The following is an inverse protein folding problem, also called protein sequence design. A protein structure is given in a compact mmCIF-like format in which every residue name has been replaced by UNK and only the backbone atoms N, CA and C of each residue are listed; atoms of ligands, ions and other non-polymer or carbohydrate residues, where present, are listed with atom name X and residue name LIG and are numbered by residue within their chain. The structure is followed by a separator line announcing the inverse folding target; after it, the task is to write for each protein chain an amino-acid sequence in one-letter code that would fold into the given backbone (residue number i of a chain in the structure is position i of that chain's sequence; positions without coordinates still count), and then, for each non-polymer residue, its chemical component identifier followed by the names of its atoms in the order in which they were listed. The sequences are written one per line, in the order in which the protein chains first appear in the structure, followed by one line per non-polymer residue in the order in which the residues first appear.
data_IF_567983276991
#
_entry.id   IF_567983276991
#
_cell.length_a   1.000
_cell.length_b   1.000
_cell.length_c   1.000
_cell.angle_alpha   90.00
_cell.angle_beta   90.00
_cell.angle_gamma   90.00
#
_symmetry.space_group_name_H-M   'P 1'
#
loop_
_entity.id
_entity.type
_entity.pdbx_description
1 polymer ?
#
# COMPACT_ATOMS: atom_id res chain seq x y z
N UNK A 1 23.04 36.55 -43.01
CA UNK A 1 22.56 36.54 -41.68
C UNK A 1 21.78 35.77 -41.46
N UNK A 2 22.19 34.54 -40.49
CA UNK A 2 22.26 33.63 -40.22
C UNK A 2 20.69 33.20 -39.04
N UNK A 3 19.53 33.14 -40.00
CA UNK A 3 18.69 32.54 -39.08
C UNK A 3 17.93 31.58 -37.86
N UNK A 4 19.18 31.88 -36.71
CA UNK A 4 19.10 31.19 -35.64
C UNK A 4 17.84 30.54 -35.50
N UNK A 5 17.24 29.28 -35.38
CA UNK A 5 16.25 28.41 -34.75
C UNK A 5 15.78 29.11 -33.35
N UNK A 6 14.32 29.82 -33.01
CA UNK A 6 14.89 29.77 -31.74
C UNK A 6 15.15 28.24 -31.05
N UNK A 7 15.94 28.51 -30.00
CA UNK A 7 16.46 27.35 -28.85
C UNK A 7 15.46 26.50 -28.52
N UNK A 8 15.33 24.97 -28.99
CA UNK A 8 14.08 24.40 -28.88
C UNK A 8 13.28 24.39 -27.13
N UNK A 9 14.68 24.56 -26.55
CA UNK A 9 14.13 24.76 -24.79
C UNK A 9 14.00 26.65 -24.29
N UNK A 10 13.77 27.31 -25.32
CA UNK A 10 13.75 28.85 -24.57
C UNK A 10 12.58 28.45 -23.80
N UNK A 11 13.08 29.64 -22.54
CA UNK A 11 12.40 29.62 -21.17
C UNK A 11 12.31 28.18 -20.12
N UNK A 12 13.03 27.11 -20.57
CA UNK A 12 12.67 25.99 -19.73
C UNK A 12 13.35 26.43 -17.93
N UNK A 13 14.27 27.47 -18.16
CA UNK A 13 14.32 27.51 -16.27
C UNK A 13 13.09 28.20 -15.93
N UNK A 14 12.45 28.85 -16.35
CA UNK A 14 11.15 29.49 -15.81
C UNK A 14 9.79 28.38 -15.61
N UNK A 15 10.02 27.61 -16.27
CA UNK A 15 8.70 26.71 -16.15
C UNK A 15 8.22 26.36 -15.02
N UNK A 16 6.69 26.15 -14.49
CA UNK A 16 5.99 26.54 -16.22
C UNK A 16 5.43 27.94 -16.26
N UNK A 17 6.04 29.30 -15.76
CA UNK A 17 5.82 30.47 -16.22
C UNK A 17 6.03 30.80 -17.51
N UNK A 18 6.99 29.51 -18.36
CA UNK A 18 6.73 30.42 -19.70
C UNK A 18 5.74 29.59 -20.34
N UNK A 19 4.77 28.80 -20.20
CA UNK A 19 3.79 28.61 -20.63
C UNK A 19 2.28 29.77 -20.53
N UNK A 20 2.92 31.08 -20.27
CA UNK A 20 1.66 32.29 -20.36
C UNK A 20 0.07 31.36 -20.36
N UNK A 21 0.07 30.40 -19.02
CA UNK A 21 -1.49 30.07 -18.61
C UNK A 21 -2.26 31.43 -17.71
N UNK A 22 -3.47 31.23 -18.35
CA UNK A 22 -4.27 32.43 -17.24
C UNK A 22 -4.21 32.42 -16.28
N UNK A 23 -3.76 33.98 -15.38
CA UNK A 23 -3.11 34.14 -14.16
C UNK A 23 -4.61 33.67 -12.94
N UNK A 24 -5.83 33.37 -13.44
CA UNK A 24 -7.15 32.88 -12.80
C UNK A 24 -7.38 31.43 -12.72
N UNK A 25 -6.29 30.72 -13.90
CA UNK A 25 -6.55 29.19 -14.11
C UNK A 25 -4.97 28.31 -13.09
N UNK A 26 -4.49 29.46 -13.00
CA UNK A 26 -2.81 28.92 -12.42
C UNK A 26 -2.10 29.93 -11.73
N UNK A 27 -1.63 29.57 -10.20
CA UNK A 27 -0.71 30.52 -9.75
C UNK A 27 0.94 29.89 -10.29
N UNK A 28 1.33 30.07 -11.12
CA UNK A 28 2.62 29.76 -12.02
C UNK A 28 3.69 29.32 -10.99
N UNK A 29 3.88 31.06 -10.36
CA UNK A 29 5.40 31.31 -9.45
C UNK A 29 5.42 30.36 -8.19
N UNK A 30 3.95 30.39 -7.92
CA UNK A 30 4.08 29.34 -6.77
C UNK A 30 4.41 27.71 -6.99
N UNK A 31 4.45 27.51 -8.04
CA UNK A 31 4.35 25.82 -8.86
C UNK A 31 6.08 25.85 -8.80
N UNK A 32 6.29 27.15 -9.88
CA UNK A 32 7.83 27.16 -9.68
C UNK A 32 8.69 26.96 -8.44
N UNK A 33 8.55 27.97 -7.60
CA UNK A 33 8.98 27.29 -6.30
C UNK A 33 8.88 25.76 -5.26
N UNK A 34 7.57 25.36 -5.35
CA UNK A 34 7.68 23.76 -5.45
C UNK A 34 8.10 23.10 -6.06
N UNK A 35 8.34 23.32 -7.01
CA UNK A 35 9.68 22.37 -8.39
C UNK A 35 10.84 22.55 -7.53
N UNK A 36 11.63 23.71 -7.38
CA UNK A 36 12.81 23.52 -6.75
C UNK A 36 12.73 23.42 -5.28
N UNK A 37 11.71 23.30 -4.86
CA UNK A 37 11.57 22.99 -3.10
C UNK A 37 11.70 21.49 -3.11
N UNK A 38 10.88 20.28 -3.94
CA UNK A 38 10.75 18.99 -3.54
C UNK A 38 11.86 18.47 -4.45
N UNK A 39 13.07 19.22 -5.44
CA UNK A 39 13.62 19.04 -6.35
C UNK A 39 14.81 17.82 -6.10
N UNK A 40 15.32 18.04 -4.69
CA UNK A 40 15.94 16.82 -3.83
C UNK A 40 15.41 15.39 -3.68
N UNK A 41 13.92 15.59 -3.08
CA UNK A 41 13.13 14.28 -3.08
C UNK A 41 12.70 13.98 -4.42
N UNK A 42 12.69 14.77 -5.75
CA UNK A 42 12.09 14.01 -6.78
C UNK A 42 12.75 13.27 -7.60
N UNK A 43 13.84 14.11 -7.75
CA UNK A 43 14.95 14.21 -9.00
C UNK A 43 16.16 13.67 -8.23
N UNK A 44 16.84 12.93 -9.48
CA UNK A 44 18.07 12.55 -9.28
C UNK A 44 19.56 13.12 -9.38
N UNK A 45 20.43 13.28 -9.81
CA UNK A 45 21.51 13.96 -9.86
C UNK A 45 21.47 14.28 -11.58
N UNK A 46 22.26 15.23 -12.31
CA UNK A 46 22.46 14.98 -13.89
C UNK A 46 23.23 14.29 -14.30
N UNK A 47 24.10 13.27 -13.34
CA UNK A 47 25.04 12.66 -13.99
C UNK A 47 24.07 11.06 -14.00
N UNK A 48 23.03 11.00 -12.93
CA UNK A 48 21.97 9.56 -12.81
C UNK A 48 21.25 9.75 -13.82
N UNK A 49 20.46 10.43 -14.76
CA UNK A 49 19.59 11.29 -14.95
C UNK A 49 19.33 9.82 -16.41
N UNK A 50 18.84 9.26 -16.20
CA UNK A 50 18.16 7.85 -17.41
C UNK A 50 16.86 8.07 -17.64
N UNK A 51 16.17 8.43 -18.75
CA UNK A 51 14.52 7.90 -19.05
C UNK A 51 14.36 7.70 -20.51
N UNK A 52 13.22 6.90 -20.26
CA UNK A 52 12.88 5.89 -21.95
C UNK A 52 12.01 6.94 -22.51
N UNK A 53 12.37 6.77 -24.24
CA UNK A 53 12.02 7.60 -24.98
C UNK A 53 11.01 6.22 -26.19
N UNK A 54 9.81 6.47 -26.58
CA UNK A 54 9.55 5.86 -27.30
C UNK A 54 9.66 5.92 -28.91
N UNK A 55 10.66 5.26 -29.65
CA UNK A 55 11.06 6.06 -30.86
C UNK A 55 10.13 5.02 -31.69
N UNK A 56 9.33 5.75 -32.94
CA UNK A 56 8.52 4.92 -33.84
C UNK A 56 8.94 5.13 -35.44
N UNK A 57 9.26 4.12 -35.88
CA UNK A 57 9.78 4.35 -37.59
C UNK A 57 8.80 4.32 -38.37
N UNK A 58 9.56 4.38 -39.57
CA UNK A 58 8.31 5.08 -40.64
C UNK A 58 7.64 3.80 -41.16
N UNK A 59 6.44 3.79 -41.66
CA UNK A 59 5.52 2.93 -41.94
C UNK A 59 6.29 1.76 -42.60
N UNK A 60 6.17 0.58 -42.54
CA UNK A 60 6.21 -0.86 -43.65
C UNK A 60 5.21 -1.31 -44.13
N UNK A 61 5.21 -1.64 -45.39
CA UNK A 61 4.43 -2.08 -46.30
C UNK A 61 3.03 -2.41 -46.16
N UNK A 62 3.20 -3.39 -45.01
CA UNK A 62 2.12 -3.69 -44.35
C UNK A 62 1.20 -3.09 -43.12
N UNK A 63 1.59 -1.49 -43.02
CA UNK A 63 0.91 -0.54 -41.97
C UNK A 63 0.86 -0.92 -40.56
N UNK A 64 2.04 -1.44 -40.28
CA UNK A 64 2.90 -1.50 -38.59
C UNK A 64 4.02 -1.04 -38.81
N UNK A 65 4.27 0.13 -37.74
CA UNK A 65 5.62 0.29 -37.42
C UNK A 65 6.43 -0.09 -36.55
N UNK A 66 7.82 -0.08 -36.17
CA UNK A 66 8.78 -0.86 -35.60
C UNK A 66 8.57 0.22 -34.38
N UNK A 67 8.62 -0.03 -33.44
CA UNK A 67 8.55 0.72 -32.06
C UNK A 67 9.70 0.38 -31.02
N UNK A 68 10.63 1.18 -30.65
CA UNK A 68 11.99 0.89 -29.63
C UNK A 68 12.08 2.10 -28.76
N UNK A 69 12.81 1.81 -27.62
CA UNK A 69 12.45 1.94 -26.21
C UNK A 69 14.04 2.34 -26.05
N UNK A 70 14.46 3.84 -26.37
CA UNK A 70 15.25 4.36 -26.34
C UNK A 70 15.66 4.78 -24.89
N UNK A 71 16.71 5.32 -24.97
CA UNK A 71 17.61 5.88 -23.56
C UNK A 71 17.78 7.55 -23.32
N UNK A 72 17.42 8.25 -22.95
CA UNK A 72 17.87 9.56 -22.74
C UNK A 72 18.96 9.78 -21.66
N UNK A 73 19.91 9.89 -21.85
CA UNK A 73 20.69 10.87 -20.60
C UNK A 73 21.69 11.91 -20.98
N UNK A 74 21.42 12.26 -21.67
CA UNK A 74 21.65 13.74 -22.17
C UNK A 74 20.78 15.19 -22.98
N UNK A 75 20.56 16.48 -22.66
CA UNK A 75 20.32 16.94 -23.39
C UNK A 75 20.13 16.97 -25.10
N UNK A 76 21.55 16.95 -25.38
CA UNK A 76 21.38 16.55 -27.14
C UNK A 76 20.74 15.69 -27.49
N UNK A 77 20.66 14.20 -26.34
CA UNK A 77 19.66 12.87 -26.99
C UNK A 77 17.87 13.64 -27.22
N UNK A 78 17.97 14.23 -26.14
CA UNK A 78 16.73 14.82 -25.50
C UNK A 78 16.25 16.31 -27.18
N UNK A 79 17.47 16.63 -27.40
CA UNK A 79 17.09 17.71 -28.74
C UNK A 79 16.86 16.87 -29.93
N UNK A 80 17.59 15.62 -30.00
CA UNK A 80 17.40 14.72 -30.94
C UNK A 80 16.03 14.30 -31.07
N UNK A 81 15.38 13.47 -29.97
CA UNK A 81 14.43 13.19 -29.83
C UNK A 81 13.51 14.33 -30.84
N UNK A 82 13.32 15.26 -30.13
CA UNK A 82 12.08 16.67 -30.64
C UNK A 82 12.44 16.50 -31.97
N UNK A 83 13.39 16.72 -32.70
CA UNK A 83 13.98 17.08 -34.05
C UNK A 83 13.68 15.93 -34.65
N UNK A 84 13.24 14.98 -34.59
CA UNK A 84 12.90 13.88 -35.11
C UNK A 84 11.14 14.12 -35.72
N UNK A 85 10.32 14.52 -34.86
CA UNK A 85 9.04 15.84 -35.29
C UNK A 85 8.08 14.66 -35.18
N UNK A 86 8.20 13.28 -34.83
CA UNK A 86 6.89 12.38 -34.47
C UNK A 86 5.50 13.02 -33.93
N UNK A 87 4.16 12.49 -34.81
CA UNK A 87 3.32 13.32 -34.28
C UNK A 87 2.70 12.59 -32.92
N UNK A 88 3.38 11.36 -32.38
CA UNK A 88 3.13 10.82 -30.90
C UNK A 88 4.73 10.33 -30.68
N UNK A 89 4.68 11.10 -29.28
CA UNK A 89 5.89 11.58 -28.43
C UNK A 89 5.28 10.80 -27.24
N UNK A 90 6.30 9.47 -26.82
CA UNK A 90 6.13 9.04 -25.43
C UNK A 90 7.02 8.84 -24.56
N UNK A 91 7.30 9.46 -23.34
CA UNK A 91 8.08 9.44 -22.58
C UNK A 91 7.87 8.61 -21.32
N UNK A 92 8.79 8.02 -20.94
CA UNK A 92 8.66 6.98 -19.26
C UNK A 92 10.09 7.75 -18.48
N UNK A 93 9.22 7.99 -17.61
CA UNK A 93 10.22 8.29 -16.43
C UNK A 93 9.70 7.82 -15.27
N UNK A 94 11.06 6.59 -14.90
CA UNK A 94 10.65 5.68 -14.11
C UNK A 94 12.01 5.68 -12.78
N UNK A 95 11.26 5.12 -11.83
CA UNK A 95 12.22 4.84 -10.49
C UNK A 95 12.69 3.73 -10.39
N UNK A 96 14.04 3.30 -9.93
CA UNK A 96 14.59 2.34 -9.62
C UNK A 96 13.68 1.69 -8.47
N UNK A 97 13.09 2.27 -7.77
CA UNK A 97 12.47 1.01 -6.96
C UNK A 97 11.25 2.30 -6.48
N UNK A 98 9.54 1.73 -6.36
CA UNK A 98 9.34 2.27 -5.72
C UNK A 98 8.83 4.05 -4.90
N UNK A 99 10.02 3.96 -3.83
CA UNK A 99 9.82 4.89 -3.11
C UNK A 99 11.98 5.60 -3.22
N UNK A 100 12.11 4.78 -4.51
CA UNK A 100 13.29 6.14 -5.23
C UNK A 100 12.99 7.40 -5.50
N UNK A 101 13.88 8.33 -6.01
CA UNK A 101 13.27 9.32 -7.07
C UNK A 101 13.43 9.19 -8.18
N UNK A 102 12.70 10.00 -8.64
CA UNK A 102 12.65 9.74 -10.68
C UNK A 102 13.89 9.71 -10.99
N UNK A 103 14.36 8.60 -12.49
CA UNK A 103 15.82 8.48 -12.70
C UNK A 103 15.96 9.68 -13.99
N UNK A 104 15.37 11.15 -13.24
CA UNK A 104 15.74 12.60 -14.16
C UNK A 104 16.07 13.20 -13.48
N UNK A 105 16.72 14.59 -14.20
CA UNK A 105 17.35 15.74 -12.73
C UNK A 105 16.13 16.74 -13.66
N UNK A 106 16.12 17.61 -12.56
CA UNK A 106 15.57 19.08 -12.72
C UNK A 106 15.31 19.61 -14.14
N UNK A 107 16.74 19.96 -14.76
CA UNK A 107 17.28 20.32 -16.09
C UNK A 107 16.45 19.38 -16.99
N UNK A 108 16.97 18.28 -17.22
CA UNK A 108 15.89 17.47 -18.22
C UNK A 108 14.39 17.37 -18.48
N UNK A 109 13.73 17.64 -17.06
CA UNK A 109 12.50 17.88 -16.52
C UNK A 109 11.92 18.98 -16.85
N UNK A 110 12.23 19.91 -16.79
CA UNK A 110 11.65 21.34 -17.17
C UNK A 110 12.13 21.03 -18.65
N UNK A 111 13.22 21.18 -19.11
CA UNK A 111 13.35 20.98 -20.70
C UNK A 111 12.46 19.90 -21.46
N UNK A 112 11.92 18.80 -21.28
CA UNK A 112 10.46 18.02 -21.54
C UNK A 112 9.48 18.49 -21.37
N UNK A 113 9.14 19.03 -19.60
CA UNK A 113 7.66 19.79 -19.53
C UNK A 113 7.75 20.80 -20.65
N UNK A 114 8.88 21.41 -20.50
CA UNK A 114 8.53 22.93 -21.04
C UNK A 114 8.38 22.66 -22.99
N UNK A 115 9.11 21.64 -23.54
CA UNK A 115 8.61 20.97 -24.48
C UNK A 115 7.47 20.76 -25.07
N UNK A 116 6.99 19.90 -24.41
CA UNK A 116 5.66 19.05 -24.57
C UNK A 116 4.50 20.36 -23.77
N UNK A 117 4.26 21.22 -23.65
CA UNK A 117 3.84 22.39 -22.79
C UNK A 117 2.98 21.65 -21.89
N UNK A 118 3.90 20.74 -20.94
CA UNK A 118 2.56 19.97 -19.80
C UNK A 118 2.31 20.43 -19.03
N UNK A 119 0.99 20.45 -18.56
CA UNK A 119 0.03 21.63 -17.64
C UNK A 119 0.67 21.12 -16.24
N UNK A 120 0.55 22.25 -15.63
CA UNK A 120 1.44 22.40 -14.47
C UNK A 120 0.68 21.62 -13.00
N UNK A 121 -0.43 21.52 -13.42
CA UNK A 121 -2.14 20.39 -12.86
C UNK A 121 -1.01 18.69 -12.80
N UNK A 122 -0.14 18.51 -13.71
CA UNK A 122 0.66 17.35 -13.27
C UNK A 122 1.77 17.17 -12.44
N UNK A 123 2.02 18.53 -11.89
CA UNK A 123 3.02 18.22 -10.72
C UNK A 123 2.34 18.03 -9.32
N UNK A 124 1.56 18.33 -9.55
CA UNK A 124 0.67 17.63 -8.20
C UNK A 124 0.92 15.77 -8.25
N UNK A 125 0.72 15.35 -9.53
CA UNK A 125 0.88 13.61 -9.74
C UNK A 125 2.11 13.40 -9.56
N UNK A 126 3.34 14.28 -10.33
CA UNK A 126 4.72 13.91 -10.29
C UNK A 126 5.18 14.21 -8.93
N UNK A 127 5.29 14.69 -8.17
CA UNK A 127 5.11 15.31 -6.32
C UNK A 127 5.00 13.84 -6.13
N UNK A 128 4.24 13.02 -6.44
CA UNK A 128 3.50 11.75 -5.37
C UNK A 128 4.72 10.32 -5.82
N UNK A 129 5.62 10.71 -6.79
CA UNK A 129 6.77 10.07 -7.04
C UNK A 129 8.03 10.65 -6.43
N UNK A 130 8.56 11.16 -5.51
CA UNK A 130 9.35 11.40 -4.99
C UNK A 130 9.56 10.27 -3.86
N UNK A 131 10.68 10.41 -3.64
CA UNK A 131 11.50 9.71 -2.51
C UNK A 131 10.50 9.76 -1.09
N UNK A 132 10.12 8.36 -0.69
CA UNK A 132 9.81 8.19 0.37
C UNK A 132 10.47 7.14 1.50
N UNK A 133 10.35 7.69 2.46
CA UNK A 133 10.65 7.16 3.95
C UNK A 133 9.32 5.88 4.65
N UNK A 134 8.01 6.26 4.17
CA UNK A 134 7.58 6.08 4.82
C UNK A 134 6.23 5.96 3.56
N UNK A 135 4.88 4.93 3.80
CA UNK A 135 3.51 5.06 3.00
C UNK A 135 3.14 6.33 3.34
N UNK A 136 3.51 7.51 2.73
CA UNK A 136 2.88 8.96 2.70
C UNK A 136 1.80 8.98 1.80
N UNK A 137 0.93 10.02 1.77
CA UNK A 137 0.04 9.91 0.48
C UNK A 137 -0.52 8.74 -0.36
N UNK A 138 -0.97 7.79 0.06
CA UNK A 138 -1.62 6.51 -0.13
C UNK A 138 -2.72 6.88 -0.42
N UNK A 139 -3.33 7.64 0.19
CA UNK A 139 -4.92 8.30 -0.33
C UNK A 139 -5.44 9.14 -1.31
N UNK A 140 -4.03 9.57 -1.89
CA UNK A 140 -4.24 10.96 -2.68
C UNK A 140 -4.09 10.07 -4.70
N UNK A 141 -5.22 10.33 -5.24
CA UNK A 141 -5.44 10.26 -6.37
C UNK A 141 -5.72 11.71 -6.70
N UNK A 142 -4.54 12.31 -7.99
CA UNK A 142 -5.17 13.09 -8.92
C UNK A 142 -5.41 12.97 -10.24
N UNK A 143 -6.52 13.52 -10.77
CA UNK A 143 -6.89 13.75 -11.93
C UNK A 143 -7.77 15.18 -12.39
N UNK A 144 -6.87 15.32 -13.45
CA UNK A 144 -7.58 16.70 -14.56
C UNK A 144 -7.49 16.39 -15.92
N UNK A 145 -8.19 16.56 -16.46
CA UNK A 145 -9.24 17.04 -17.82
C UNK A 145 -9.89 18.29 -18.56
N UNK A 146 -8.47 18.98 -18.91
CA UNK A 146 -8.72 20.04 -19.56
C UNK A 146 -9.10 20.03 -21.08
N UNK A 147 -10.01 20.57 -21.55
CA UNK A 147 -10.28 21.09 -22.71
C UNK A 147 -10.32 22.27 -23.23
N UNK A 148 -9.41 22.95 -24.11
CA UNK A 148 -9.17 24.16 -24.96
C UNK A 148 -9.41 24.13 -25.99
N UNK A 149 -9.91 25.52 -26.72
CA UNK A 149 -10.28 25.60 -28.01
C UNK A 149 -8.75 26.69 -28.46
N UNK A 150 -8.43 25.84 -29.21
CA UNK A 150 -6.79 26.41 -30.26
C UNK A 150 -7.10 27.33 -31.55
N UNK A 151 -8.53 27.82 -31.40
CA UNK A 151 -8.61 29.00 -31.95
C UNK A 151 -7.86 30.49 -31.61
N UNK A 152 -6.84 30.94 -32.06
CA UNK A 152 -6.34 32.20 -32.02
C UNK A 152 -7.27 33.13 -32.28
N UNK A 153 -7.48 34.38 -31.31
CA UNK A 153 -8.36 35.19 -31.48
C UNK A 153 -8.38 36.12 -32.81
N UNK A 154 -8.28 35.83 -34.08
CA UNK A 154 -8.77 36.27 -35.40
C UNK A 154 -8.46 34.72 -36.71
N UNK A 155 -10.07 34.53 -36.77
CA UNK A 155 -10.66 34.19 -38.06
C UNK A 155 -11.64 33.13 -37.64
N UNK A 156 -13.10 33.78 -37.54
CA UNK A 156 -13.83 31.91 -37.16
C UNK A 156 -14.23 31.40 -38.45
N UNK A 157 -13.21 31.74 -39.43
CA UNK A 157 -13.57 31.06 -41.37
C UNK A 157 -13.54 29.48 -41.21
N UNK A 158 -12.96 28.52 -40.09
CA UNK A 158 -13.19 27.42 -40.33
C UNK A 158 -14.32 26.64 -39.42
N UNK A 159 -15.18 25.83 -40.60
CA UNK A 159 -16.60 25.17 -39.62
C UNK A 159 -16.49 23.98 -38.54
N UNK A 160 -15.01 23.69 -38.81
CA UNK A 160 -14.12 22.88 -37.36
C UNK A 160 -13.44 23.27 -36.22
N UNK A 161 -14.32 23.03 -35.07
CA UNK A 161 -13.45 23.63 -33.82
C UNK A 161 -12.44 22.80 -33.51
N UNK A 162 -11.17 23.78 -33.68
CA UNK A 162 -9.95 23.40 -33.26
C UNK A 162 -9.50 22.93 -31.70
N UNK A 163 -10.01 21.94 -31.30
CA UNK A 163 -10.12 21.96 -29.84
C UNK A 163 -8.68 20.81 -30.00
N UNK A 164 -8.16 20.61 -28.64
CA UNK A 164 -6.99 20.02 -27.60
C UNK A 164 -7.17 19.99 -26.52
N UNK A 165 -6.69 18.95 -25.88
CA UNK A 165 -7.03 18.60 -24.44
C UNK A 165 -5.56 17.72 -24.08
N UNK A 166 -5.85 18.09 -22.64
CA UNK A 166 -4.66 17.55 -21.81
C UNK A 166 -5.39 16.92 -20.67
N UNK A 167 -4.97 15.44 -20.62
CA UNK A 167 -5.14 14.59 -19.12
C UNK A 167 -4.14 14.09 -18.67
N UNK A 168 -4.56 14.33 -17.53
CA UNK A 168 -3.33 13.80 -16.13
C UNK A 168 -3.76 12.94 -15.21
N UNK A 169 -3.60 12.19 -14.82
CA UNK A 169 -3.94 11.37 -13.49
C UNK A 169 -3.06 10.35 -13.09
N UNK A 170 -3.42 9.72 -11.67
CA UNK A 170 -2.24 8.71 -11.01
C UNK A 170 -3.49 7.78 -11.08
N UNK A 171 -2.72 6.66 -11.11
CA UNK A 171 -3.58 5.40 -10.71
C UNK A 171 -3.23 3.94 -9.79
N UNK A 172 -3.63 3.72 -9.01
CA UNK A 172 -2.98 2.47 -8.33
C UNK A 172 -2.95 1.13 -8.30
N UNK A 173 -2.59 0.21 -8.36
CA UNK A 173 -2.69 -1.37 -8.69
C UNK A 173 -1.65 -1.83 -7.73
N UNK A 174 -1.89 -3.54 -7.92
CA UNK A 174 -1.36 -4.09 -7.48
C UNK A 174 -0.99 -4.92 -8.23
N UNK A 175 0.37 -5.59 -7.72
CA UNK A 175 1.21 -6.35 -8.54
C UNK A 175 2.22 -7.27 -7.90
N UNK A 176 2.10 -8.73 -8.26
CA UNK A 176 3.10 -9.21 -7.40
C UNK A 176 4.61 -8.71 -7.55
N UNK A 177 5.01 -9.28 -6.40
CA UNK A 177 6.84 -8.69 -6.70
C UNK A 177 7.56 -9.83 -6.87
N UNK A 178 7.22 -11.15 -6.22
CA UNK A 178 8.27 -12.44 -6.23
C UNK A 178 9.34 -12.58 -5.14
N UNK A 179 9.07 -11.70 -4.05
CA UNK A 179 10.33 -12.05 -3.36
C UNK A 179 9.64 -12.99 -2.48
N UNK A 180 11.02 -13.65 -1.68
CA UNK A 180 10.57 -14.65 -0.65
C UNK A 180 10.15 -13.63 0.32
N UNK A 181 10.25 -12.54 0.63
CA UNK A 181 10.10 -11.74 2.07
C UNK A 181 9.35 -10.05 1.63
N UNK A 182 8.33 -9.76 1.89
CA UNK A 182 7.47 -9.72 2.87
C UNK A 182 6.65 -11.33 2.68
N UNK A 183 6.04 -11.75 3.43
CA UNK A 183 4.97 -12.78 2.92
C UNK A 183 3.70 -12.63 2.27
N UNK A 184 3.28 -11.16 2.45
CA UNK A 184 2.50 -10.81 1.44
C UNK A 184 3.18 -10.92 -0.06
N UNK A 185 2.39 -11.46 -0.95
CA UNK A 185 3.32 -11.85 -2.46
C UNK A 185 3.04 -10.28 -3.24
N UNK A 186 1.85 -9.68 -2.80
CA UNK A 186 1.92 -8.21 -3.64
C UNK A 186 2.11 -7.21 -2.69
N UNK A 187 2.52 -6.24 -4.09
CA UNK A 187 2.66 -5.12 -3.86
C UNK A 187 1.59 -3.58 -4.35
N UNK A 188 1.09 -2.68 -3.28
CA UNK A 188 0.51 -1.97 -4.04
C UNK A 188 1.59 -1.07 -4.80
N UNK A 189 1.69 -0.27 -6.21
CA UNK A 189 2.29 0.46 -6.97
C UNK A 189 0.83 1.39 -7.78
N UNK A 190 2.09 2.29 -8.49
CA UNK A 190 0.99 3.68 -8.69
C UNK A 190 1.91 3.59 -10.20
N UNK A 191 0.91 4.32 -10.74
CA UNK A 191 1.51 4.89 -12.51
C UNK A 191 1.09 6.29 -12.82
N UNK A 192 1.48 7.00 -13.06
CA UNK A 192 1.47 8.52 -13.52
C UNK A 192 1.24 8.47 -15.06
N UNK A 193 -0.08 9.09 -15.56
CA UNK A 193 -0.01 9.06 -16.88
C UNK A 193 -0.61 10.41 -17.05
N UNK A 194 0.42 11.45 -18.31
CA UNK A 194 -0.25 12.26 -18.96
C UNK A 194 -0.34 11.89 -20.15
N UNK A 195 -1.43 12.99 -20.89
CA UNK A 195 -1.73 13.14 -22.45
C UNK A 195 -1.95 14.49 -22.29
N UNK A 196 -1.07 14.59 -24.02
CA UNK A 196 -1.72 16.24 -24.14
C UNK A 196 -2.06 15.61 -25.87
N UNK A 197 -3.02 16.22 -26.73
CA UNK A 197 -3.07 16.35 -27.71
C UNK A 197 -4.04 18.19 -28.25
N UNK A 198 -3.03 18.10 -29.65
CA UNK A 198 -3.44 19.39 -30.19
C UNK A 198 -3.77 19.35 -31.75
N UNK A 199 -5.19 19.88 -31.99
CA UNK A 199 -5.85 19.69 -33.07
C UNK A 199 -5.21 20.28 -34.21
N UNK A 200 -4.59 21.14 -34.42
CA UNK A 200 -3.70 22.35 -35.00
C UNK A 200 -2.64 21.37 -35.31
N UNK A 201 -1.54 21.33 -34.23
CA UNK A 201 -0.24 19.83 -35.02
C UNK A 201 -0.64 18.90 -35.13
N UNK A 202 -1.66 18.47 -35.19
CA UNK A 202 -2.25 16.78 -35.17
C UNK A 202 -1.14 16.12 -34.37
N UNK A 203 -0.37 16.55 -32.93
CA UNK A 203 0.58 15.59 -32.28
C UNK A 203 -0.25 15.64 -31.21
N UNK A 204 0.18 14.25 -30.46
CA UNK A 204 0.37 13.74 -28.89
C UNK A 204 1.23 14.08 -28.40
N UNK A 205 0.97 13.78 -27.02
CA UNK A 205 2.45 13.82 -26.48
C UNK A 205 2.01 13.16 -24.98
N UNK A 206 2.79 12.37 -24.70
CA UNK A 206 2.35 11.15 -23.73
C UNK A 206 3.35 11.48 -22.67
N UNK A 207 3.55 11.23 -21.20
CA UNK A 207 4.18 11.32 -20.13
C UNK A 207 4.01 10.33 -19.21
N UNK A 208 4.65 8.98 -19.50
CA UNK A 208 4.55 7.98 -18.05
C UNK A 208 5.54 7.86 -17.14
N UNK A 209 4.65 7.85 -15.76
CA UNK A 209 5.68 7.92 -14.66
C UNK A 209 5.76 6.58 -14.15
N UNK A 210 6.89 5.84 -14.00
CA UNK A 210 6.68 4.36 -13.09
C UNK A 210 5.94 3.65 -14.26
N UNK A 211 5.50 3.20 -15.13
CA UNK A 211 5.06 2.44 -15.93
C UNK A 211 5.52 0.74 -16.00
N UNK A 212 5.30 -0.16 -15.18
CA UNK A 212 5.29 -1.50 -15.33
C UNK A 212 5.90 -1.80 -16.67
N UNK A 213 7.23 -3.05 -16.51
CA UNK A 213 7.55 -3.63 -17.59
C UNK A 213 6.57 -3.87 -18.84
N UNK A 214 5.22 -4.79 -18.16
CA UNK A 214 4.06 -4.98 -18.85
C UNK A 214 3.35 -4.03 -19.07
N UNK A 215 3.09 -2.51 -18.76
CA UNK A 215 2.71 -1.92 -19.30
C UNK A 215 3.45 -1.33 -20.14
N UNK A 216 4.59 -1.00 -20.29
CA UNK A 216 5.57 -0.55 -21.28
C UNK A 216 5.26 -1.31 -22.86
N UNK A 217 5.75 -2.73 -22.44
CA UNK A 217 4.98 -3.85 -23.62
C UNK A 217 3.64 -3.80 -24.41
N UNK A 218 2.99 -3.28 -23.72
CA UNK A 218 1.75 -3.22 -23.97
C UNK A 218 1.20 -1.86 -24.71
N UNK A 219 1.96 -1.07 -24.12
CA UNK A 219 2.27 0.15 -25.33
C UNK A 219 2.92 0.22 -26.38
N UNK A 220 4.41 -0.41 -25.93
CA UNK A 220 4.73 -0.38 -27.56
C UNK A 220 4.22 -1.04 -28.63
N UNK A 221 3.44 -2.62 -28.49
CA UNK A 221 2.51 -3.20 -29.06
C UNK A 221 1.27 -2.02 -29.74
N UNK A 222 0.92 -1.16 -28.79
CA UNK A 222 -0.51 -0.16 -28.67
C UNK A 222 0.04 0.56 -30.33
N UNK A 223 1.23 1.14 -29.85
CA UNK A 223 2.06 2.11 -30.69
C UNK A 223 2.53 1.34 -32.07
N UNK A 224 2.19 0.17 -32.37
CA UNK A 224 2.87 -0.13 -33.68
C UNK A 224 1.72 -0.52 -34.63
N UNK A 225 0.24 -0.19 -34.25
CA UNK A 225 -0.84 -0.04 -35.04
C UNK A 225 -1.28 1.44 -35.57
N UNK A 226 -1.13 1.19 -36.75
CA UNK A 226 -1.07 3.23 -37.00
C UNK A 226 -2.37 3.61 -37.35
N UNK A 227 -3.33 2.75 -37.72
CA UNK A 227 -4.82 3.42 -37.28
C UNK A 227 -5.13 3.34 -35.94
N UNK A 228 -5.23 2.47 -35.12
CA UNK A 228 -5.91 2.89 -33.96
C UNK A 228 -4.96 3.60 -33.02
N UNK A 229 -3.76 4.33 -33.20
CA UNK A 229 -2.55 5.20 -33.15
C UNK A 229 -2.75 6.47 -33.25
N UNK A 230 -3.54 6.76 -34.38
CA UNK A 230 -3.39 8.12 -34.98
C UNK A 230 -3.88 9.05 -33.53
N UNK A 231 -2.96 10.22 -33.73
CA UNK A 231 -3.02 11.25 -32.61
C UNK A 231 -4.33 11.90 -31.93
N UNK A 232 -5.53 11.48 -33.10
CA UNK A 232 -7.08 11.97 -32.80
C UNK A 232 -7.74 10.97 -31.33
N UNK A 233 -7.31 9.46 -31.96
CA UNK A 233 -7.97 8.34 -31.48
C UNK A 233 -7.24 7.73 -30.46
N UNK A 234 -5.61 8.45 -30.03
CA UNK A 234 -5.23 7.88 -28.81
C UNK A 234 -5.52 7.85 -27.31
N UNK A 235 -6.77 8.98 -27.27
CA UNK A 235 -7.53 8.93 -25.77
C UNK A 235 -8.37 7.54 -25.57
N UNK A 236 -8.09 6.46 -26.63
CA UNK A 236 -8.61 5.11 -26.42
C UNK A 236 -7.46 4.48 -25.22
N UNK A 237 -6.58 4.71 -25.17
CA UNK A 237 -5.63 4.04 -24.99
C UNK A 237 -5.38 4.36 -23.60
N UNK A 238 -6.02 5.17 -22.87
CA UNK A 238 -6.87 5.10 -21.41
C UNK A 238 -7.64 4.43 -20.97
N UNK A 239 -8.28 4.01 -21.78
CA UNK A 239 -9.03 2.47 -21.17
C UNK A 239 -8.23 1.52 -20.90
N UNK A 240 -7.21 1.35 -21.84
CA UNK A 240 -6.50 0.30 -21.98
C UNK A 240 -5.63 -0.21 -20.43
N UNK A 241 -5.18 1.56 -20.50
CA UNK A 241 -4.27 1.19 -19.40
C UNK A 241 -5.26 1.46 -18.11
N UNK A 242 -6.10 1.32 -18.07
CA UNK A 242 -6.90 1.49 -16.49
C UNK A 242 -7.08 -0.18 -16.50
N UNK A 243 -7.85 -0.76 -17.78
CA UNK A 243 -7.94 -2.13 -17.10
C UNK A 243 -6.90 -3.02 -17.24
N UNK A 244 -5.82 -2.72 -18.00
CA UNK A 244 -4.10 -3.16 -17.97
C UNK A 244 -3.57 -3.30 -16.77
N UNK A 245 -3.87 -2.73 -15.49
CA UNK A 245 -3.50 -2.32 -14.20
C UNK A 245 -4.43 -2.92 -13.36
N UNK A 246 -5.64 -2.93 -13.80
CA UNK A 246 -6.36 -3.95 -13.00
C UNK A 246 -6.18 -5.28 -12.63
N UNK A 247 -5.77 -5.74 -13.73
CA UNK A 247 -5.82 -7.25 -13.85
C UNK A 247 -6.05 -8.00 -12.43
N UNK A 248 -4.64 -8.01 -12.08
CA UNK A 248 -3.82 -8.22 -10.40
C UNK A 248 -4.97 -8.48 -9.62
N UNK A 249 -5.78 -7.64 -9.37
CA UNK A 249 -7.02 -7.37 -8.20
C UNK A 249 -7.89 -8.76 -7.87
N UNK A 250 -7.64 -9.80 -8.35
CA UNK A 250 -9.23 -10.57 -8.51
C UNK A 250 -7.60 -11.30 -7.83
N UNK A 251 -6.89 -12.06 -7.84
CA UNK A 251 -6.04 -12.91 -7.45
C UNK A 251 -5.05 -12.49 -5.91
N UNK A 252 -5.13 -11.12 -5.84
CA UNK A 252 -4.90 -10.59 -5.03
C UNK A 252 -6.25 -11.02 -3.82
N UNK A 253 -7.30 -10.85 -4.08
CA UNK A 253 -8.12 -10.41 -3.32
C UNK A 253 -8.32 -12.21 -2.76
N UNK A 254 -8.12 -12.99 -3.42
CA UNK A 254 -8.51 -14.70 -3.39
C UNK A 254 -7.54 -15.02 -2.09
N UNK A 255 -6.34 -14.15 -2.21
CA UNK A 255 -4.97 -14.34 -1.66
C UNK A 255 -5.44 -13.74 0.03
N UNK A 256 -6.23 -12.87 -0.10
CA UNK A 256 -6.82 -12.26 1.05
C UNK A 256 -7.73 -12.58 1.90
N UNK A 257 -8.55 -13.52 1.12
CA UNK A 257 -9.72 -14.37 1.51
C UNK A 257 -9.41 -15.71 2.13
N UNK A 258 -8.68 -16.24 1.36
CA UNK A 258 -7.40 -17.63 2.00
C UNK A 258 -7.01 -17.00 3.57
N UNK A 259 -6.34 -15.80 3.98
CA UNK A 259 -5.96 -15.16 4.67
C UNK A 259 -6.91 -15.16 5.62
N UNK A 260 -7.95 -14.23 4.91
CA UNK A 260 -8.97 -14.11 6.30
C UNK A 260 -9.43 -15.99 6.89
N UNK A 261 -9.63 -16.16 6.03
CA UNK A 261 -10.34 -17.70 6.44
C UNK A 261 -9.64 -18.49 7.31
N UNK A 262 -8.31 -18.47 7.09
CA UNK A 262 -7.09 -19.20 8.04
C UNK A 262 -7.52 -18.25 9.70
N UNK A 263 -8.15 -17.29 9.94
CA UNK A 263 -7.91 -16.65 10.86
C UNK A 263 -9.53 -17.05 11.56
N UNK A 264 -10.60 -17.13 10.61
CA UNK A 264 -11.52 -17.22 10.73
C UNK A 264 -11.84 -18.65 11.22
N UNK A 265 -11.56 -19.47 10.99
CA UNK A 265 -11.32 -20.57 11.32
C UNK A 265 -10.71 -21.10 12.46
N UNK A 266 -9.59 -19.97 13.10
CA UNK A 266 -9.05 -20.39 14.35
C UNK A 266 -9.55 -19.71 15.64
N UNK A 267 -10.83 -19.13 15.04
CA UNK A 267 -11.78 -18.54 15.66
C UNK A 267 -12.54 -18.83 16.33
N UNK A 268 -13.17 -19.57 14.90
CA UNK A 268 -14.43 -20.89 15.77
C UNK A 268 -14.38 -21.68 15.60
N UNK A 269 -13.61 -22.51 15.55
CA UNK A 269 -13.12 -24.37 15.93
C UNK A 269 -12.39 -24.14 17.02
N UNK A 270 -12.04 -23.23 17.97
CA UNK A 270 -11.22 -22.82 19.50
C UNK A 270 -12.14 -23.89 20.48
N UNK A 271 -11.87 -24.21 21.05
CA UNK A 271 -13.18 -24.60 21.96
C UNK A 271 -13.00 -24.10 23.18
N UNK A 272 -13.56 -23.41 23.87
CA UNK A 272 -14.39 -22.55 24.76
C UNK A 272 -13.21 -22.97 25.95
N UNK A 273 -13.17 -24.24 26.13
CA UNK A 273 -12.35 -24.89 27.51
C UNK A 273 -11.14 -25.32 27.11
N UNK A 274 -10.58 -24.52 26.20
CA UNK A 274 -9.04 -25.35 25.47
C UNK A 274 -9.19 -25.76 24.58
N UNK A 275 -7.61 -26.45 24.01
CA UNK A 275 -7.83 -27.89 23.49
C UNK A 275 -8.10 -29.13 24.96
N UNK A 276 -8.50 -29.62 24.49
CA UNK A 276 -9.05 -31.53 24.82
C UNK A 276 -8.16 -32.36 24.17
N UNK A 277 -8.41 -32.43 22.81
CA UNK A 277 -7.74 -33.42 21.82
C UNK A 277 -6.72 -33.08 21.08
N UNK A 278 -5.87 -33.90 21.07
CA UNK A 278 -4.97 -33.68 20.05
C UNK A 278 -5.07 -33.48 18.71
N UNK A 279 -4.97 -31.91 18.37
CA UNK A 279 -5.38 -31.29 17.16
C UNK A 279 -6.68 -30.34 17.15
N UNK A 280 -6.92 -30.25 18.36
CA UNK A 280 -7.44 -28.97 18.41
C UNK A 280 -7.14 -27.79 18.34
N UNK A 281 -8.09 -26.88 17.00
CA UNK A 281 -7.67 -25.59 17.31
C UNK A 281 -7.47 -24.57 18.22
N UNK A 282 -6.57 -23.56 18.26
CA UNK A 282 -6.33 -22.67 19.70
C UNK A 282 -6.30 -21.68 19.21
N UNK A 283 -7.32 -20.75 19.84
CA UNK A 283 -6.90 -19.51 19.71
C UNK A 283 -6.68 -18.88 20.49
N UNK A 284 -5.61 -17.62 20.22
CA UNK A 284 -4.27 -16.81 20.83
C UNK A 284 -4.59 -15.51 20.42
N UNK A 285 -4.12 -14.55 21.22
CA UNK A 285 -4.10 -12.96 21.35
C UNK A 285 -3.45 -12.85 20.04
N UNK A 286 -2.56 -13.50 19.45
CA UNK A 286 -1.71 -12.85 18.13
C UNK A 286 -3.01 -12.90 17.09
N UNK A 287 -3.60 -14.09 16.77
CA UNK A 287 -5.20 -14.23 16.06
C UNK A 287 -5.19 -13.21 15.89
N UNK A 288 -5.82 -12.43 16.65
CA UNK A 288 -6.50 -10.46 16.64
C UNK A 288 -5.89 -9.62 16.06
N UNK A 289 -4.32 -9.63 16.83
CA UNK A 289 -3.86 -8.67 16.50
C UNK A 289 -3.37 -8.87 14.23
N UNK A 290 -3.35 -10.35 14.30
CA UNK A 290 -3.28 -10.46 12.87
C UNK A 290 -4.65 -10.17 12.13
N UNK A 291 -5.44 -10.49 12.53
CA UNK A 291 -6.96 -9.90 12.10
C UNK A 291 -7.18 -8.09 11.99
N UNK A 292 -6.79 -8.18 13.46
CA UNK A 292 -6.35 -6.19 13.01
C UNK A 292 -5.66 -5.69 11.96
N UNK A 293 -4.38 -6.04 11.73
CA UNK A 293 -3.22 -5.79 10.68
C UNK A 293 -3.75 -6.35 9.14
N UNK A 294 -5.11 -7.34 9.25
CA UNK A 294 -5.75 -7.57 7.68
C UNK A 294 -6.54 -6.19 7.64
N UNK A 295 -7.37 -6.22 8.65
CA UNK A 295 -8.70 -5.50 8.41
C UNK A 295 -7.72 -4.20 8.22
N UNK A 296 -7.14 -3.78 9.11
CA UNK A 296 -6.10 -2.47 7.96
C UNK A 296 -5.65 -2.32 6.99
N UNK A 297 -4.79 -3.57 6.24
CA UNK A 297 -4.45 -3.34 5.05
C UNK A 297 -6.16 -3.38 3.99
N UNK A 298 -7.21 -4.14 4.99
CA UNK A 298 -8.57 -4.45 3.48
C UNK A 298 -8.38 -2.88 3.81
N UNK A 299 -8.71 -2.05 4.54
CA UNK A 299 -9.10 -0.48 4.94
C UNK A 299 -8.57 0.25 4.09
N UNK A 300 -7.21 0.09 3.61
CA UNK A 300 -6.47 0.87 2.67
C UNK A 300 -6.65 0.53 1.51
N UNK A 301 -6.96 -0.76 0.73
CA UNK A 301 -6.66 -1.02 -0.20
C UNK A 301 -8.58 -0.68 -0.51
N UNK A 302 -9.65 -0.95 0.06
CA UNK A 302 -10.82 -0.08 0.05
C UNK A 302 -10.78 1.32 -0.43
N UNK A 303 -9.74 2.05 0.12
CA UNK A 303 -9.70 3.44 0.00
C UNK A 303 -9.03 3.92 -1.70
N UNK A 304 -8.16 2.62 -1.87
CA UNK A 304 -7.48 2.68 -3.32
C UNK A 304 -8.47 2.38 -4.34
N UNK A 305 -9.29 1.09 -4.10
CA UNK A 305 -10.69 0.95 -4.69
C UNK A 305 -11.17 2.16 -5.43
N UNK A 306 -12.04 2.68 -4.36
CA UNK A 306 -12.63 3.45 -3.68
C UNK A 306 -12.03 5.19 -4.97
N UNK A 307 -10.73 5.77 -4.73
CA UNK A 307 -9.84 6.30 -5.74
C UNK A 307 -10.19 6.06 -7.05
N UNK A 308 -9.55 4.72 -7.64
CA UNK A 308 -9.25 4.21 -8.47
C UNK A 308 -10.91 4.56 -9.37
N UNK A 309 -12.27 3.82 -8.83
CA UNK A 309 -13.69 4.28 -9.05
C UNK A 309 -14.07 5.40 -9.88
N UNK A 310 -13.49 6.33 -8.50
CA UNK A 310 -14.05 7.95 -9.13
C UNK A 310 -12.59 8.50 -9.55
N UNK A 311 -11.71 8.06 -10.19
CA UNK A 311 -11.17 8.55 -11.60
C UNK A 311 -11.44 7.50 -12.77
N UNK A 312 -12.16 7.16 -12.70
CA UNK A 312 -12.84 5.96 -14.05
C UNK A 312 -14.04 6.93 -14.26
N UNK A 313 -14.61 7.02 -13.12
CA UNK A 313 -16.11 7.91 -13.32
C UNK A 313 -16.20 9.36 -14.34
N UNK A 314 -14.96 10.18 -13.84
CA UNK A 314 -14.59 11.61 -14.07
C UNK A 314 -14.03 11.40 -15.38
N UNK A 315 -12.91 10.15 -15.45
CA UNK A 315 -12.72 9.84 -16.87
C UNK A 315 -13.45 9.64 -18.15
N UNK A 316 -14.80 9.35 -17.44
CA UNK A 316 -16.29 9.17 -18.37
C UNK A 316 -17.04 10.06 -18.78
N UNK A 317 -16.92 10.99 -17.48
CA UNK A 317 -17.51 12.61 -17.50
C UNK A 317 -16.79 13.42 -18.84
N UNK A 318 -15.24 13.55 -18.59
CA UNK A 318 -14.18 14.44 -19.46
C UNK A 318 -14.58 13.56 -21.25
N UNK A 319 -14.75 12.11 -20.96
CA UNK A 319 -15.30 11.94 -22.58
C UNK A 319 -16.33 11.83 -22.92
N UNK A 320 -17.43 11.57 -22.36
CA UNK A 320 -18.61 12.25 -22.84
C UNK A 320 -19.01 13.94 -23.12
N UNK A 321 -18.05 14.63 -22.26
CA UNK A 321 -17.69 15.75 -22.98
C UNK A 321 -17.33 16.34 -24.28
N UNK A 322 -16.43 15.81 -24.65
CA UNK A 322 -15.92 15.36 -25.95
C UNK A 322 -16.45 14.74 -26.89
N UNK A 323 -17.72 14.26 -26.70
CA UNK A 323 -18.46 13.28 -27.66
C UNK A 323 -19.41 14.74 -28.85
N UNK A 324 -19.61 15.82 -28.21
CA UNK A 324 -20.36 16.83 -28.48
C UNK A 324 -19.59 17.37 -29.38
N UNK A 325 -20.15 17.18 -30.55
CA UNK A 325 -19.91 17.83 -32.09
C UNK A 325 -18.32 16.76 -32.86
N UNK A 326 -18.16 15.87 -32.34
CA UNK A 326 -17.76 14.91 -32.85
C UNK A 326 -17.95 14.19 -34.55
N UNK A 327 -17.00 14.01 -35.28
CA UNK A 327 -16.90 13.16 -36.86
C UNK A 327 -17.80 11.87 -36.43
N UNK A 328 -18.71 11.24 -37.14
CA UNK A 328 -19.22 9.82 -36.66
C UNK A 328 -18.22 8.46 -36.13
N UNK A 329 -17.35 8.22 -36.70
CA UNK A 329 -15.68 7.43 -36.72
C UNK A 329 -15.46 7.83 -34.92
N UNK A 330 -15.43 8.86 -34.50
CA UNK A 330 -14.81 8.84 -33.61
C UNK A 330 -15.81 8.86 -32.41
N UNK A 331 -17.39 8.90 -32.42
CA UNK A 331 -18.17 8.61 -31.89
C UNK A 331 -18.27 7.29 -31.45
N UNK A 332 -18.06 6.30 -32.34
CA UNK A 332 -17.96 4.79 -32.53
C UNK A 332 -16.92 4.34 -31.87
N UNK A 333 -16.09 4.93 -32.06
CA UNK A 333 -14.37 4.31 -30.92
C UNK A 333 -14.73 5.33 -29.20
N UNK A 334 -15.45 6.24 -29.47
CA UNK A 334 -15.74 6.40 -28.19
C UNK A 334 -16.40 5.75 -27.17
N UNK A 335 -17.67 5.32 -28.26
CA UNK A 335 -18.73 4.53 -27.78
C UNK A 335 -18.20 2.82 -27.32
N UNK A 336 -17.16 2.06 -28.42
CA UNK A 336 -16.21 0.94 -27.82
C UNK A 336 -15.22 1.09 -26.25
N UNK A 337 -14.98 2.84 -26.27
CA UNK A 337 -14.03 3.09 -25.05
C UNK A 337 -14.96 3.21 -23.89
N UNK A 338 -15.76 3.52 -23.70
CA UNK A 338 -17.26 3.59 -22.94
C UNK A 338 -17.36 2.32 -22.52
N UNK A 339 -17.53 1.02 -23.21
CA UNK A 339 -18.03 -0.35 -22.67
C UNK A 339 -16.69 -0.90 -22.11
N UNK A 340 -15.07 -0.19 -22.37
CA UNK A 340 -14.19 -0.75 -21.62
C UNK A 340 -13.71 0.15 -20.64
N UNK A 341 -13.99 1.06 -20.37
CA UNK A 341 -14.66 1.87 -18.77
C UNK A 341 -15.77 1.52 -17.80
N UNK A 342 -17.07 0.94 -18.73
CA UNK A 342 -17.64 0.19 -17.60
C UNK A 342 -17.08 -1.51 -17.23
N UNK A 343 -16.69 -2.05 -17.71
CA UNK A 343 -16.19 -3.27 -17.44
C UNK A 343 -15.00 -2.92 -16.36
N UNK A 344 -14.20 -1.95 -16.76
CA UNK A 344 -13.29 -1.93 -15.30
C UNK A 344 -13.88 -1.34 -14.34
N UNK A 345 -14.76 -0.25 -14.25
CA UNK A 345 -15.87 -0.06 -12.95
C UNK A 345 -16.77 -0.84 -12.79
N UNK A 346 -16.88 -2.08 -13.03
CA UNK A 346 -17.55 -3.03 -12.83
C UNK A 346 -16.50 -4.29 -11.93
N UNK A 347 -15.46 -4.28 -12.76
CA UNK A 347 -14.41 -4.93 -11.95
C UNK A 347 -14.19 -4.37 -10.05
N UNK A 348 -13.78 -3.28 -10.23
CA UNK A 348 -13.30 -2.60 -9.20
C UNK A 348 -13.97 -2.41 -8.49
N UNK A 349 -15.52 -2.18 -8.64
CA UNK A 349 -16.54 -2.56 -8.14
C UNK A 349 -17.01 -3.76 -6.98
N UNK A 350 -16.98 -4.82 -7.79
CA UNK A 350 -16.99 -6.21 -7.69
C UNK A 350 -15.56 -6.39 -6.59
N UNK A 351 -14.46 -6.14 -6.90
CA UNK A 351 -13.27 -5.73 -6.24
C UNK A 351 -13.51 -4.96 -4.31
N UNK A 352 -13.79 -3.84 -4.76
CA UNK A 352 -14.65 -3.33 -3.19
C UNK A 352 -15.72 -4.03 -2.29
N UNK A 353 -16.66 -4.31 -2.96
CA UNK A 353 -17.63 -5.19 -2.28
C UNK A 353 -17.23 -6.28 -1.60
N UNK A 354 -16.13 -7.17 -2.00
CA UNK A 354 -15.58 -8.30 -1.65
C UNK A 354 -15.17 -7.74 -0.15
N UNK A 355 -13.96 -6.23 -0.29
CA UNK A 355 -13.01 -6.00 0.28
C UNK A 355 -14.50 -5.54 2.08
N UNK A 356 -15.25 -5.00 1.10
CA UNK A 356 -16.02 -4.56 2.09
C UNK A 356 -16.59 -5.63 3.36
N UNK A 357 -17.23 -6.99 2.26
CA UNK A 357 -17.79 -8.36 3.13
C UNK A 357 -16.67 -8.13 4.23
N UNK A 358 -15.29 -8.44 3.66
CA UNK A 358 -14.02 -8.86 4.34
C UNK A 358 -14.12 -8.06 6.04
N UNK A 359 -14.34 -6.57 5.64
CA UNK A 359 -14.10 -5.70 6.81
C UNK A 359 -15.51 -5.98 7.61
N UNK A 360 -16.57 -5.84 6.84
CA UNK A 360 -17.72 -6.20 8.15
C UNK A 360 -17.19 -7.60 8.49
N UNK A 361 -17.25 -8.75 8.22
CA UNK A 361 -17.24 -9.76 8.83
C UNK A 361 -16.13 -9.87 10.10
N UNK A 362 -14.84 -8.75 9.47
CA UNK A 362 -13.80 -9.08 10.68
C UNK A 362 -13.95 -8.59 11.89
N UNK A 363 -14.83 -7.25 11.99
CA UNK A 363 -15.35 -7.25 13.47
C UNK A 363 -16.13 -8.09 14.10
N UNK A 364 -17.30 -8.67 13.46
CA UNK A 364 -17.58 -9.78 14.48
C UNK A 364 -16.90 -10.69 14.48
N UNK A 365 -16.14 -11.14 13.89
CA UNK A 365 -15.12 -12.79 14.41
C UNK A 365 -13.64 -11.70 15.17
N UNK A 366 -13.69 -10.80 15.53
CA UNK A 366 -12.58 -10.03 16.39
C UNK A 366 -13.58 -9.93 17.52
N UNK A 367 -14.58 -9.45 17.70
CA UNK A 367 -15.94 -10.04 18.82
C UNK A 367 -16.25 -10.93 19.41
N UNK A 368 -16.38 -12.45 18.50
CA UNK A 368 -15.98 -13.42 19.15
C UNK A 368 -14.94 -13.88 19.89
N UNK A 369 -14.08 -13.45 19.04
CA UNK A 369 -12.63 -14.32 20.15
C UNK A 369 -11.96 -13.38 20.59
N UNK A 370 -12.11 -12.15 21.60
CA UNK A 370 -12.20 -11.82 22.29
C UNK A 370 -13.26 -11.87 23.10
N UNK A 371 -14.25 -12.39 22.90
CA UNK A 371 -15.47 -12.83 23.85
C UNK A 371 -15.02 -14.48 24.78
N UNK A 372 -14.21 -15.00 24.02
CA UNK A 372 -14.40 -16.66 24.10
C UNK A 372 -12.47 -16.46 24.87
N UNK A 373 -11.52 -15.19 24.67
CA UNK A 373 -10.54 -15.25 25.39
C UNK A 373 -10.79 -14.66 26.70
N UNK A 374 -12.08 -14.10 26.73
CA UNK A 374 -12.77 -13.50 28.58
C UNK A 374 -13.15 -14.35 29.07
N UNK A 375 -13.97 -15.88 28.41
CA UNK A 375 -14.74 -16.55 28.63
C UNK A 375 -13.62 -17.30 29.65
N UNK A 376 -12.51 -17.84 28.72
CA UNK A 376 -11.06 -18.52 29.19
C UNK A 376 -10.23 -18.12 30.67
N UNK A 377 -10.18 -17.29 30.34
CA UNK A 377 -9.23 -16.25 31.44
C UNK A 377 -10.31 -15.97 33.15
N UNK A 378 -11.69 -16.20 32.82
CA UNK A 378 -12.52 -16.11 33.60
C UNK A 378 -12.53 -17.36 34.50
N UNK A 379 -12.64 -18.55 33.25
CA UNK A 379 -13.01 -19.50 33.87
C UNK A 379 -11.24 -20.77 34.64
N UNK A 380 -10.32 -19.75 33.63
CA UNK A 380 -8.81 -20.18 34.55
C UNK A 380 -8.62 -19.73 35.85
N UNK A 381 -9.34 -18.59 36.18
CA UNK A 381 -9.59 -17.57 37.62
C UNK A 381 -10.24 -18.56 38.44
N UNK A 382 -11.43 -19.04 37.84
CA UNK A 382 -12.42 -19.63 38.73
C UNK A 382 -11.93 -20.83 39.21
N UNK A 383 -10.95 -21.66 38.04
CA UNK A 383 -10.31 -23.27 38.73
C UNK A 383 -9.05 -22.86 39.38
N UNK A 384 -8.44 -21.73 39.89
CA UNK A 384 -7.45 -21.41 40.41
C UNK A 384 -7.76 -20.58 42.05
N UNK A 385 -8.94 -20.22 42.11
CA UNK A 385 -9.61 -19.95 42.97
C UNK A 385 -10.06 -21.34 43.89
N UNK A 386 -10.74 -21.74 43.28
CA UNK A 386 -10.76 -23.44 43.51
C UNK A 386 -9.62 -24.60 43.94
N UNK A 387 -8.94 -24.03 43.66
CA UNK A 387 -7.47 -25.01 44.30
C UNK A 387 -7.43 -24.13 44.97
N UNK A 388 -7.01 -22.67 45.23
CA UNK A 388 -6.70 -22.32 46.31
C UNK A 388 -7.18 -22.42 47.23
N UNK A 389 -8.59 -22.52 47.48
CA UNK A 389 -9.42 -22.60 48.78
C UNK A 389 -9.05 -24.16 48.93
N UNK A 390 -8.74 -24.88 48.14
CA UNK A 390 -8.71 -26.39 48.81
C UNK A 390 -7.28 -26.43 49.00
N UNK A 391 -6.16 -25.71 48.57
CA UNK A 391 -4.85 -25.63 49.67
C UNK A 391 -4.97 -24.70 51.10
N UNK A 392 -5.91 -23.53 51.05
CA UNK A 392 -5.78 -23.09 52.34
C UNK A 392 -6.80 -24.04 53.34
N UNK A 393 -7.52 -24.63 53.07
CA UNK A 393 -8.37 -26.01 53.51
C UNK A 393 -7.56 -26.72 54.37
N UNK A 394 -6.67 -27.51 53.21
CA UNK A 394 -5.59 -28.58 53.58
C UNK A 394 -4.80 -27.92 54.89
N UNK A 395 -4.17 -26.40 54.58
CA UNK A 395 -3.30 -25.74 55.12
C UNK A 395 -3.78 -25.67 56.54
N UNK A 396 -4.88 -25.48 56.50
CA UNK A 396 -5.70 -25.03 57.43
C UNK A 396 -5.36 -26.35 58.85
N UNK A 397 -6.46 -27.50 58.37
CA UNK A 397 -6.47 -29.03 58.54
C UNK A 397 -4.94 -28.89 59.10
N UNK A 398 -3.90 -29.29 58.32
CA UNK A 398 -2.28 -29.05 58.76
C UNK A 398 -1.87 -28.34 59.80
N UNK A 399 -2.11 -26.79 59.65
CA UNK A 399 -1.83 -25.98 60.96
C UNK A 399 -3.04 -26.37 61.95
N UNK A 400 -4.17 -27.21 62.08
CA UNK A 400 -4.77 -27.54 63.61
C UNK A 400 -3.76 -29.14 63.81
N UNK A 401 -3.02 -30.33 62.79
CA UNK A 401 -2.86 -31.21 63.14
C UNK A 401 -1.40 -31.15 63.76
N UNK A 402 -0.83 -29.66 62.91
CA UNK A 402 0.72 -29.17 63.86
C UNK A 402 0.44 -28.86 64.94
N UNK A 403 -0.61 -27.84 65.28
CA UNK A 403 -0.98 -27.18 66.79
C UNK A 403 -0.98 -28.63 67.97
N UNK A 404 -2.28 -29.54 67.42
CA UNK A 404 -2.21 -30.85 68.67
C UNK A 404 -0.77 -31.34 68.65
N UNK A 405 0.26 -31.66 67.77
CA UNK A 405 1.29 -31.93 68.07
C UNK A 405 2.10 -31.49 68.74
N UNK A 406 1.96 -30.03 68.35
CA UNK A 406 3.33 -28.73 69.21
C UNK A 406 2.75 -28.90 71.02
N UNK A 407 1.15 -28.94 71.33
CA UNK A 407 0.77 -29.63 72.62
C UNK A 407 1.18 -30.79 73.04
N UNK A 408 0.82 -31.41 72.29
CA UNK A 408 1.49 -32.95 73.10
C UNK A 408 2.71 -33.18 73.27
N UNK A 409 3.85 -32.80 72.10
CA UNK A 409 5.26 -32.86 72.27
C UNK A 409 5.45 -31.92 73.34
N UNK A 410 4.86 -30.49 73.67
CA UNK A 410 5.41 -30.03 75.22
C UNK A 410 4.35 -30.76 76.26
N UNK A 411 3.67 -31.08 76.15
CA UNK A 411 3.15 -32.07 77.55
C UNK A 411 4.23 -33.40 78.06
N UNK A 412 4.81 -34.02 76.78
CA UNK A 412 5.42 -35.08 76.87
C UNK A 412 7.10 -34.60 77.46
N UNK A 413 7.26 -33.23 76.45
CA UNK A 413 8.09 -32.47 77.13
C UNK A 413 8.11 -32.37 78.68
N UNK A 414 7.41 -31.95 79.50
CA UNK A 414 6.87 -31.41 80.54
C UNK A 414 7.06 -32.89 81.43
N UNK A 415 6.73 -33.95 80.94
CA UNK A 415 6.38 -35.22 81.72
C UNK A 415 7.91 -35.70 81.99
N UNK A 416 8.57 -35.56 80.50
CA UNK A 416 10.00 -36.06 80.64
C UNK A 416 11.06 -34.94 81.53
N UNK A 417 10.47 -33.78 81.61
CA UNK A 417 11.00 -33.11 82.93
C UNK A 417 10.65 -33.69 84.27
N UNK A 418 9.95 -33.96 84.54
CA UNK A 418 9.11 -34.39 85.89
C UNK A 418 9.67 -35.77 86.26
N UNK A 419 10.00 -36.87 85.34
CA UNK A 419 10.79 -37.82 85.21
C UNK A 419 12.01 -37.51 86.04
N UNK A 420 13.39 -36.57 84.49
CA UNK A 420 14.23 -36.17 84.96
C UNK A 420 14.52 -35.59 85.98
N UNK A 421 13.80 -34.49 86.91
CA UNK A 421 14.07 -34.15 88.19
C UNK A 421 13.46 -35.10 89.22
N UNK A 422 12.91 -35.98 88.86
CA UNK A 422 12.75 -37.37 90.11
C UNK A 422 13.93 -38.06 90.39
N UNK A 423 13.98 -38.65 88.99
CA UNK A 423 15.80 -39.64 88.90
C UNK A 423 17.20 -38.58 89.71
N UNK A 424 16.68 -37.13 88.75
CA UNK A 424 17.93 -36.48 89.72
C UNK A 424 18.33 -35.73 90.92
N UNK A 425 16.65 -36.23 91.57
CA UNK A 425 16.61 -36.05 93.29
C UNK A 425 17.03 -37.28 94.32
N UNK A 426 15.96 -38.47 93.53
CA UNK A 426 16.06 -40.01 94.06
C UNK A 426 17.59 -40.72 93.51
N UNK A 427 17.72 -41.06 92.30
CA UNK A 427 19.02 -41.05 92.12
C UNK A 427 20.46 -40.95 92.96
N UNK A 428 20.98 -39.93 93.19
CA UNK A 428 22.08 -40.04 94.06
C UNK A 428 22.10 -40.23 95.45
N UNK A 429 20.20 -40.06 96.18
CA UNK A 429 19.90 -40.21 97.11
C UNK A 429 19.78 -41.60 97.47
N UNK A 430 19.38 -43.40 96.04
CA UNK A 430 19.64 -44.51 96.32
C UNK A 430 20.73 -44.40 96.28
N UNK A 431 21.85 -44.67 95.61
CA UNK A 431 23.46 -44.33 95.61
C UNK A 431 23.81 -44.71 97.28
N UNK A 432 23.33 -43.23 97.98
CA UNK A 432 24.53 -42.54 99.38
C UNK A 432 23.29 -44.05 100.02
N UNK A 433 21.98 -44.52 100.15
CA UNK A 433 21.49 -45.28 100.99
C UNK A 433 21.90 -46.79 100.44
N UNK A 434 22.62 -47.15 99.42
CA UNK A 434 23.09 -48.45 98.76
C UNK A 434 24.61 -48.12 99.72
N UNK A 435 25.34 -47.40 99.48
CA UNK A 435 26.77 -47.13 99.96
C UNK A 435 26.52 -47.45 101.01
N UNK A 436 25.44 -46.35 102.43
CA UNK A 436 25.29 -46.88 103.56
C UNK A 436 24.75 -48.24 104.05
N UNK A 437 23.94 -49.05 103.66
CA UNK A 437 23.91 -50.69 103.20
C UNK A 437 24.92 -51.70 103.61
N UNK A 438 26.04 -50.85 102.19
CA UNK A 438 27.24 -51.43 102.53
C UNK A 438 27.75 -51.63 103.54
N UNK A 439 27.98 -50.84 103.85
CA UNK A 439 28.87 -50.10 105.30
C UNK A 439 28.41 -50.34 106.59
N UNK A 440 27.44 -50.94 106.63
CA UNK A 440 26.66 -51.19 108.11
C UNK A 440 26.90 -52.84 107.82
N UNK A 441 27.67 -53.47 106.90
CA UNK A 441 28.04 -54.64 106.95
C UNK A 441 29.76 -55.10 107.02
N UNK A 442 30.52 -54.00 107.23
CA UNK A 442 31.65 -54.10 107.22
C UNK A 442 32.70 -53.71 108.66
N UNK A 443 31.96 -53.06 109.99
CA UNK A 443 32.47 -52.88 111.68
C UNK A 443 31.22 -53.90 112.61
#
# INVERSE_FOLDING_TARGET
MSHTCPDEFDGWEIYPQNLHLHSLDVDDARIARRISHFSKEVFVDKVESDFGYMELDDQDQDGLREAQLVRINTSEKLSAAFKRGQNSSSFFLNQSYTWSRLQICEEHFRKLFTCLKVHPDFLDIVQVFGEKVRPLEESFNGFFSNCFDQNTRGNPTSNGQNTGYNIGYNIKYVARHGRKAPRDPFSVREVGVYQEYSSVTQKSSWVFLQASEQLQEQLRRTFQSVDDTSPPYQFIIHSMILLRVSEDWRDYLNYLEEEFSMLVDRGFYANVKGPQFEGDVEAHYLDIRNLQILTDKLQRLRQILSLNIRLCNQMKDSMASTRMGSPEDLSIRVDRTQAKLDKFLYDQQTSLDRIQTLVLRSTGIGQLVMSLLEIRAAEASKQMNVEMQKLTEQGVNENKLMKRLTEKSTQDTKSMMIIALISAIFLPATFFALNFITDTFWI
#
